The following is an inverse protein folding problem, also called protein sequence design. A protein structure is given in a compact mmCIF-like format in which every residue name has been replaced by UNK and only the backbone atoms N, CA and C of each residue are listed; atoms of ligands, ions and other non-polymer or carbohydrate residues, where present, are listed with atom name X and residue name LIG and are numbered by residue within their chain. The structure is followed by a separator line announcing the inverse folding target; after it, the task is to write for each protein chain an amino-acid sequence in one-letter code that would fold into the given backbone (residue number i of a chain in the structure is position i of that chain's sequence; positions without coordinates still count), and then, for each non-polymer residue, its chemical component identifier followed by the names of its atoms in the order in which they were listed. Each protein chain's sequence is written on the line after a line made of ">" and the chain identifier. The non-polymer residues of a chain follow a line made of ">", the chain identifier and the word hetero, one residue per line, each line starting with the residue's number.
data_IF_604537438572
#
_entry.id   IF_604537438572
#
_cell.length_a   1.000
_cell.length_b   1.000
_cell.length_c   1.000
_cell.angle_alpha   90.00
_cell.angle_beta   90.00
_cell.angle_gamma   90.00
#
_symmetry.space_group_name_H-M   'P 1'
#
loop_
_entity.id
_entity.type
_entity.pdbx_description
1 polymer ?
#
# COMPACT_ATOMS: atom_id res chain seq x y z
N UNK A 1 -22.61 -6.51 23.59
CA UNK A 1 -22.12 -5.94 22.69
C UNK A 1 -20.56 -6.41 22.48
N UNK A 2 -20.07 -7.00 21.14
CA UNK A 2 -18.85 -7.53 20.64
C UNK A 2 -17.66 -6.91 20.96
N UNK A 3 -17.77 -5.39 20.51
CA UNK A 3 -16.58 -4.30 20.56
C UNK A 3 -15.87 -4.86 19.06
N UNK A 4 -14.75 -3.99 19.10
CA UNK A 4 -13.88 -4.26 18.11
C UNK A 4 -12.84 -5.18 17.79
N UNK A 5 -12.43 -6.38 18.11
CA UNK A 5 -11.69 -7.60 18.37
C UNK A 5 -10.87 -7.64 16.97
N UNK A 6 -9.85 -7.54 17.34
CA UNK A 6 -8.38 -7.73 16.94
C UNK A 6 -8.63 -8.72 16.11
N UNK A 7 -8.50 -8.44 14.61
CA UNK A 7 -8.60 -9.52 13.70
C UNK A 7 -6.81 -9.83 13.31
N UNK A 8 -6.65 -11.31 13.04
CA UNK A 8 -5.46 -11.52 12.20
C UNK A 8 -5.41 -12.81 10.91
N UNK A 9 -4.79 -13.11 9.91
CA UNK A 9 -4.87 -14.12 9.23
C UNK A 9 -3.67 -15.33 10.24
N UNK A 10 -4.12 -16.44 9.74
CA UNK A 10 -2.97 -17.59 10.10
C UNK A 10 -2.83 -18.66 9.17
N UNK A 11 -1.56 -19.17 9.07
CA UNK A 11 -0.93 -20.61 8.55
C UNK A 11 -1.63 -21.29 9.37
N UNK A 12 -2.10 -22.58 9.20
CA UNK A 12 -2.14 -23.92 10.29
C UNK A 12 -2.38 -24.73 9.35
N UNK A 13 -0.96 -26.15 9.68
CA UNK A 13 -0.65 -27.21 9.74
C UNK A 13 -1.10 -27.91 10.66
N UNK A 14 -0.56 -29.49 10.63
CA UNK A 14 -0.87 -30.05 11.97
C UNK A 14 0.29 -29.68 12.91
N UNK A 15 1.63 -29.44 12.54
CA UNK A 15 2.59 -28.81 13.52
C UNK A 15 3.14 -27.36 13.93
N UNK A 16 2.82 -26.88 12.66
CA UNK A 16 2.63 -25.69 12.24
C UNK A 16 2.12 -24.53 12.56
N UNK A 17 1.71 -23.32 12.59
CA UNK A 17 1.07 -22.37 13.41
C UNK A 17 1.70 -20.99 13.21
N UNK A 18 1.27 -20.24 12.31
CA UNK A 18 2.49 -18.85 12.12
C UNK A 18 0.90 -17.44 12.06
N UNK A 19 1.11 -16.65 12.67
CA UNK A 19 0.56 -15.58 12.79
C UNK A 19 0.92 -14.14 12.21
N UNK A 20 -0.34 -14.16 11.25
CA UNK A 20 0.26 -12.45 10.26
C UNK A 20 -0.89 -11.34 10.76
N UNK A 21 -0.45 -10.29 11.53
CA UNK A 21 -1.33 -9.10 11.51
C UNK A 21 -1.15 -8.13 10.98
N UNK A 22 -0.26 -7.83 9.35
CA UNK A 22 -0.21 -7.69 8.49
C UNK A 22 -1.12 -7.56 7.15
N UNK A 23 -2.50 -7.49 7.75
CA UNK A 23 -3.65 -7.99 6.75
C UNK A 23 -4.40 -6.79 6.43
N UNK A 24 -4.79 -6.89 4.69
CA UNK A 24 -5.60 -5.80 4.37
C UNK A 24 -7.23 -6.47 3.97
N UNK A 25 -8.19 -6.00 4.41
CA UNK A 25 -9.93 -6.26 4.38
C UNK A 25 -10.59 -5.64 3.45
N UNK A 26 -11.30 -5.94 2.49
CA UNK A 26 -12.13 -5.23 1.95
C UNK A 26 -13.44 -5.93 1.19
N UNK A 27 -14.82 -5.27 1.09
CA UNK A 27 -15.58 -5.80 0.50
C UNK A 27 -15.43 -5.88 -1.05
N UNK A 28 -15.93 -7.01 -1.69
CA UNK A 28 -15.94 -7.14 -3.14
C UNK A 28 -15.62 -8.57 -3.50
N UNK A 29 -14.98 -8.30 -5.05
CA UNK A 29 -14.57 -10.02 -5.75
C UNK A 29 -13.65 -9.99 -6.08
N UNK A 30 -12.72 -11.17 -5.97
CA UNK A 30 -11.58 -11.63 -6.87
C UNK A 30 -11.79 -11.97 -7.96
N UNK A 31 -11.32 -11.62 -9.11
CA UNK A 31 -11.50 -12.21 -10.14
C UNK A 31 -10.13 -12.31 -10.76
N UNK A 32 -9.97 -14.32 -10.95
CA UNK A 32 -8.57 -15.03 -11.72
C UNK A 32 -8.37 -13.87 -13.09
N UNK A 33 -7.16 -13.50 -13.28
CA UNK A 33 -6.58 -13.21 -13.87
C UNK A 33 -5.28 -13.47 -14.52
N UNK A 34 -4.63 -13.44 -15.84
CA UNK A 34 -3.29 -14.33 -15.84
C UNK A 34 -2.98 -15.12 -16.44
N UNK A 35 -2.33 -15.90 -15.60
CA UNK A 35 -1.91 -17.45 -16.59
C UNK A 35 -0.90 -18.77 -15.19
N UNK A 36 -1.09 -19.50 -15.49
CA UNK A 36 -0.40 -20.75 -14.03
C UNK A 36 0.31 -20.46 -13.70
N UNK A 37 1.41 -20.03 -14.73
CA UNK A 37 3.11 -19.43 -14.49
C UNK A 37 3.01 -18.16 -14.12
N UNK A 38 1.82 -17.27 -14.38
CA UNK A 38 2.40 -15.92 -13.86
C UNK A 38 0.93 -15.47 -13.13
N UNK A 39 0.29 -15.93 -12.08
CA UNK A 39 -1.29 -15.58 -11.58
C UNK A 39 -1.38 -14.22 -11.02
N UNK A 40 -2.27 -13.93 -11.34
CA UNK A 40 -2.86 -12.18 -11.33
C UNK A 40 -4.03 -12.15 -10.83
N UNK A 41 -4.75 -11.16 -9.55
CA UNK A 41 -5.95 -10.92 -9.70
C UNK A 41 -6.26 -9.46 -9.90
N UNK A 42 -7.45 -9.21 -10.24
CA UNK A 42 -7.81 -8.39 -10.37
C UNK A 42 -9.04 -7.75 -8.90
N UNK A 43 -9.11 -7.27 -8.17
CA UNK A 43 -10.21 -7.09 -7.02
C UNK A 43 -10.94 -5.70 -7.17
N UNK A 44 -12.62 -6.27 -7.39
CA UNK A 44 -13.77 -5.39 -7.71
C UNK A 44 -13.96 -4.75 -6.71
N UNK A 45 -13.97 -4.15 -5.74
CA UNK A 45 -14.71 -3.14 -4.65
C UNK A 45 -15.79 -3.15 -4.70
N UNK A 46 -16.52 -3.55 -4.07
CA UNK A 46 -18.13 -3.03 -3.72
C UNK A 46 -18.33 -1.85 -2.77
N UNK A 47 -18.78 -0.42 -3.71
CA UNK A 47 -18.99 0.64 -2.90
C UNK A 47 -19.76 0.92 -1.66
N UNK A 48 -20.51 -0.24 -1.56
CA UNK A 48 -21.79 -0.30 -1.10
C UNK A 48 -21.60 -0.72 0.68
N UNK A 49 -20.41 -1.49 0.59
CA UNK A 49 -19.46 -1.98 1.34
C UNK A 49 -20.30 -2.64 2.63
N UNK A 50 -20.59 -2.30 3.65
CA UNK A 50 -21.21 -3.31 4.89
C UNK A 50 -22.80 -3.55 4.56
N UNK A 51 -23.15 -2.17 3.68
CA UNK A 51 -24.58 -2.53 2.91
C UNK A 51 -24.58 -3.27 1.53
N UNK A 52 -23.50 -3.59 0.99
CA UNK A 52 -23.44 -4.46 0.38
C UNK A 52 -23.86 -5.60 0.20
N UNK A 53 -23.89 -6.66 -0.98
CA UNK A 53 -23.52 -7.96 -0.45
C UNK A 53 -22.63 -8.59 -1.03
N UNK A 54 -21.58 -8.07 -2.08
CA UNK A 54 -19.72 -8.89 -1.63
C UNK A 54 -19.46 -8.96 -0.57
N UNK A 55 -18.48 -10.43 -0.79
CA UNK A 55 -17.86 -10.93 0.28
C UNK A 55 -16.96 -10.44 1.23
N UNK A 56 -16.67 -9.92 2.01
CA UNK A 56 -15.21 -9.71 2.81
C UNK A 56 -13.82 -10.32 1.98
N UNK A 57 -13.09 -9.77 1.38
CA UNK A 57 -11.70 -10.68 0.88
C UNK A 57 -11.20 -10.00 1.89
N UNK A 58 -9.71 -10.94 2.14
CA UNK A 58 -8.78 -10.47 3.32
C UNK A 58 -7.54 -11.04 3.01
N UNK A 59 -6.14 -10.26 2.53
CA UNK A 59 -5.25 -10.31 1.67
C UNK A 59 -4.01 -10.28 2.68
N UNK A 60 -3.12 -10.66 3.00
CA UNK A 60 -2.20 -10.88 3.54
C UNK A 60 -0.53 -11.37 2.84
N UNK A 61 0.11 -10.99 3.20
CA UNK A 61 1.82 -11.37 2.98
C UNK A 61 2.72 -12.40 3.79
N UNK A 62 2.83 -13.43 3.01
CA UNK A 62 3.40 -14.71 3.54
C UNK A 62 4.84 -15.00 2.97
N UNK A 63 6.18 -15.52 3.60
CA UNK A 63 7.03 -15.92 3.41
C UNK A 63 6.59 -17.63 2.34
N UNK A 64 7.09 -17.35 1.33
CA UNK A 64 6.95 -18.56 0.57
C UNK A 64 7.68 -20.10 1.32
N UNK A 65 8.76 -20.07 2.78
CA UNK A 65 9.09 -20.63 3.29
C UNK A 65 8.27 -21.18 3.75
N UNK A 66 7.20 -20.46 4.70
CA UNK A 66 6.26 -20.67 5.52
C UNK A 66 5.25 -21.87 5.00
N UNK A 67 4.98 -21.68 3.79
CA UNK A 67 3.39 -22.05 3.07
C UNK A 67 4.33 -23.66 2.41
N UNK A 68 5.62 -23.75 2.41
CA UNK A 68 6.20 -25.51 2.25
C UNK A 68 6.61 -25.67 3.90
N UNK A 69 6.32 -25.55 4.47
CA UNK A 69 6.79 -25.95 5.95
C UNK A 69 6.09 -27.41 6.52
N UNK A 70 4.92 -27.19 5.66
CA UNK A 70 4.15 -29.16 5.66
C UNK A 70 3.73 -29.18 3.98
N UNK A 71 2.95 -30.35 4.00
CA UNK A 71 2.28 -30.83 2.89
C UNK A 71 1.17 -29.96 2.86
N UNK A 72 0.89 -29.46 1.57
CA UNK A 72 0.13 -28.46 1.29
C UNK A 72 -1.64 -28.80 1.13
N UNK A 73 -1.52 -30.18 1.86
CA UNK A 73 -3.03 -30.28 1.68
C UNK A 73 -3.41 -30.66 3.30
N UNK A 74 -2.78 -30.35 3.83
CA UNK A 74 -2.58 -30.17 5.29
C UNK A 74 -2.27 -28.84 5.95
N UNK A 75 -2.18 -28.24 5.11
CA UNK A 75 -1.94 -26.58 5.61
C UNK A 75 -3.68 -25.73 5.20
N UNK A 76 -3.91 -25.14 6.63
CA UNK A 76 -5.17 -24.11 6.07
C UNK A 76 -4.87 -22.91 6.69
N UNK A 77 -5.22 -22.20 5.46
CA UNK A 77 -5.71 -20.32 5.64
C UNK A 77 -6.80 -19.82 6.30
N UNK A 78 -6.59 -19.29 7.40
CA UNK A 78 -7.44 -18.98 8.18
C UNK A 78 -7.95 -17.10 8.76
N UNK A 79 -8.68 -17.03 8.56
CA UNK A 79 -9.22 -15.54 9.51
C UNK A 79 -9.36 -16.13 11.02
N UNK A 80 -8.94 -15.12 11.63
CA UNK A 80 -9.05 -15.39 13.07
C UNK A 80 -8.68 -13.83 14.50
N UNK A 81 -9.45 -14.34 15.45
CA UNK A 81 -10.08 -13.28 16.20
C UNK A 81 -8.66 -13.39 17.03
N UNK A 82 -7.58 -12.52 17.06
CA UNK A 82 -6.93 -12.57 18.57
C UNK A 82 -7.07 -13.37 19.52
N UNK A 83 -6.43 -14.09 20.11
CA UNK A 83 -7.50 -14.63 21.58
C UNK A 83 -6.83 -13.56 22.62
N UNK A 84 -7.75 -13.21 23.18
CA UNK A 84 -7.38 -12.69 24.46
C UNK A 84 -8.32 -13.07 25.31
N UNK A 85 -8.45 -12.93 26.78
CA UNK A 85 -9.43 -13.30 27.77
C UNK A 85 -10.87 -12.82 27.42
N UNK A 86 -10.29 -11.48 27.15
CA UNK A 86 -12.00 -10.85 26.86
C UNK A 86 -12.61 -11.22 25.64
N UNK A 87 -12.02 -11.33 24.35
CA UNK A 87 -12.38 -11.85 22.96
C UNK A 87 -12.79 -13.41 23.23
N UNK A 88 -12.05 -13.79 24.46
CA UNK A 88 -12.44 -15.92 24.70
C UNK A 88 -13.95 -15.45 25.64
N UNK A 89 -14.31 -14.88 26.63
CA UNK A 89 -15.36 -14.94 27.46
C UNK A 89 -16.42 -14.46 26.07
N UNK A 90 -16.50 -13.33 25.70
CA UNK A 90 -17.47 -12.48 24.50
C UNK A 90 -17.25 -13.12 23.73
N UNK A 91 -16.83 -14.25 22.96
CA UNK A 91 -16.70 -14.18 21.26
C UNK A 91 -17.03 -16.00 21.65
N UNK A 92 -17.16 -16.63 22.53
CA UNK A 92 -16.87 -18.25 22.44
C UNK A 92 -19.08 -18.33 22.73
N UNK A 93 -19.68 -17.56 23.09
CA UNK A 93 -20.96 -18.14 21.97
C UNK A 93 -21.46 -17.55 21.08
N UNK A 94 -20.43 -17.61 20.33
CA UNK A 94 -20.84 -17.29 18.83
C UNK A 94 -19.71 -17.80 17.67
N UNK A 95 -18.33 -17.97 18.48
CA UNK A 95 -17.60 -19.09 17.36
C UNK A 95 -17.65 -20.42 17.86
N UNK A 96 -17.76 -20.52 19.52
CA UNK A 96 -17.94 -21.87 20.14
C UNK A 96 -16.62 -21.77 21.38
N UNK A 97 -16.52 -22.72 22.13
CA UNK A 97 -15.39 -22.59 23.12
C UNK A 97 -14.38 -22.94 22.50
N UNK A 98 -13.27 -22.25 22.45
CA UNK A 98 -11.70 -22.40 22.26
C UNK A 98 -11.75 -22.31 20.60
N UNK A 99 -12.62 -21.51 20.15
CA UNK A 99 -13.19 -21.57 18.28
C UNK A 99 -12.71 -20.24 18.09
N UNK A 100 -11.54 -19.58 17.75
CA UNK A 100 -11.04 -18.06 17.15
C UNK A 100 -11.27 -17.80 15.59
N UNK A 101 -11.42 -19.05 15.11
CA UNK A 101 -11.75 -18.96 13.61
C UNK A 101 -13.06 -18.21 12.98
N UNK A 102 -12.93 -17.39 12.36
CA UNK A 102 -14.38 -16.64 11.64
C UNK A 102 -14.31 -17.24 10.19
N UNK A 103 -13.11 -17.36 9.45
CA UNK A 103 -13.24 -18.21 7.86
C UNK A 103 -11.90 -19.04 8.17
N UNK A 104 -12.03 -20.59 7.20
CA UNK A 104 -10.86 -21.00 7.16
C UNK A 104 -11.13 -21.53 6.10
N UNK A 105 -10.15 -21.61 4.95
CA UNK A 105 -10.13 -22.74 3.70
C UNK A 105 -8.73 -23.38 3.89
N UNK A 106 -8.43 -25.03 3.09
CA UNK A 106 -7.61 -25.25 2.77
C UNK A 106 -6.83 -24.61 1.85
N UNK A 107 -5.59 -24.89 1.96
CA UNK A 107 -4.51 -23.89 0.97
C UNK A 107 -4.54 -24.27 -0.41
N UNK A 108 -5.04 -25.38 -0.69
CA UNK A 108 -4.99 -25.88 -2.63
C UNK A 108 -6.80 -25.50 -2.83
N UNK A 109 -7.74 -24.75 -1.59
CA UNK A 109 -8.81 -24.41 -1.90
C UNK A 109 -8.50 -22.94 -3.20
N UNK A 110 -8.90 -23.35 -4.44
CA UNK A 110 -9.11 -22.29 -5.30
C UNK A 110 -10.03 -21.62 -5.37
N UNK A 111 -11.30 -21.70 -4.51
CA UNK A 111 -12.57 -20.64 -5.05
C UNK A 111 -12.01 -19.65 -3.31
N UNK A 112 -11.50 -19.97 -2.54
CA UNK A 112 -11.67 -19.28 -1.79
C UNK A 112 -10.10 -18.28 -1.74
N UNK A 113 -8.81 -19.81 -1.66
CA UNK A 113 -7.70 -19.18 -1.72
C UNK A 113 -7.17 -18.86 -2.62
N UNK A 114 -6.55 -17.75 -3.16
CA UNK A 114 -5.34 -17.50 -4.16
C UNK A 114 -4.03 -17.03 -4.08
N UNK A 115 -3.58 -17.68 -4.08
CA UNK A 115 -1.26 -17.66 -3.87
C UNK A 115 -1.33 -16.63 -5.46
N UNK A 116 -0.86 -15.57 -4.79
CA UNK A 116 -0.22 -14.95 -5.70
C UNK A 116 1.86 -14.32 -5.67
N UNK A 117 2.45 -14.62 -6.56
CA UNK A 117 3.57 -14.43 -6.29
C UNK A 117 3.71 -12.73 -5.72
N UNK A 118 4.33 -12.53 -4.65
CA UNK A 118 4.78 -11.03 -4.75
C UNK A 118 6.02 -10.86 -3.98
N UNK A 119 6.57 -9.86 -5.13
CA UNK A 119 8.10 -9.42 -5.32
C UNK A 119 8.27 -9.15 -3.97
N UNK A 120 9.18 -9.70 -2.87
CA UNK A 120 10.00 -9.16 -2.15
C UNK A 120 10.23 -7.51 -1.65
N UNK A 121 10.89 -7.30 -3.04
CA UNK A 121 10.69 -5.73 -3.00
C UNK A 121 9.47 -5.41 -3.29
N UNK A 122 9.29 -3.95 -3.18
CA UNK A 122 8.09 -3.40 -3.38
C UNK A 122 8.49 -3.32 -4.34
N UNK A 123 7.55 -4.19 -5.51
CA UNK A 123 7.96 -3.50 -7.05
C UNK A 123 7.91 -2.59 -7.00
N UNK A 124 9.05 -1.71 -7.48
CA UNK A 124 8.65 0.24 -7.80
C UNK A 124 7.10 -0.58 -8.70
N UNK A 125 6.27 0.19 -7.96
CA UNK A 125 4.82 1.30 -8.95
C UNK A 125 5.35 2.19 -8.88
N UNK A 126 6.48 2.69 -9.12
CA UNK A 126 7.57 3.07 -10.04
C UNK A 126 7.36 1.84 -11.17
N UNK A 127 6.08 1.86 -12.03
CA UNK A 127 6.50 1.99 -13.49
C UNK A 127 7.84 3.21 -13.10
N UNK A 128 8.51 2.38 -14.26
CA UNK A 128 9.70 3.47 -14.43
C UNK A 128 8.90 4.47 -14.94
N UNK A 129 9.10 6.05 -14.01
CA UNK A 129 8.76 6.79 -15.10
C UNK A 129 9.96 7.17 -16.02
N UNK A 130 9.39 6.42 -17.09
CA UNK A 130 9.56 6.63 -18.25
C UNK A 130 8.63 7.66 -18.20
N UNK A 131 9.42 8.80 -18.75
CA UNK A 131 8.16 9.99 -18.10
C UNK A 131 7.25 9.85 -19.43
N UNK A 132 5.84 9.59 -19.06
CA UNK A 132 4.50 9.23 -19.56
C UNK A 132 4.88 10.73 -20.40
N UNK A 133 5.47 11.42 -21.54
CA UNK A 133 5.70 12.32 -21.47
C UNK A 133 4.64 13.01 -22.17
N UNK A 134 3.50 12.73 -21.74
CA UNK A 134 2.27 13.67 -22.61
C UNK A 134 2.05 14.94 -21.16
N UNK A 135 2.23 14.74 -19.89
CA UNK A 135 1.75 15.38 -18.78
C UNK A 135 2.76 15.43 -17.62
N UNK A 136 3.74 14.80 -17.90
CA UNK A 136 4.96 15.40 -16.77
C UNK A 136 5.40 16.90 -16.63
N UNK A 137 5.71 17.14 -15.87
CA UNK A 137 5.84 18.71 -15.42
C UNK A 137 7.26 19.13 -16.24
N UNK A 138 8.36 17.93 -15.67
CA UNK A 138 9.66 17.95 -16.66
C UNK A 138 10.47 17.24 -15.60
N UNK A 139 11.73 16.94 -15.46
CA UNK A 139 12.65 16.32 -14.47
C UNK A 139 12.64 16.63 -13.13
N UNK A 140 12.36 15.41 -11.94
CA UNK A 140 13.10 15.77 -10.80
C UNK A 140 14.27 15.14 -10.47
N UNK A 141 15.02 15.88 -9.44
CA UNK A 141 16.77 15.84 -9.46
C UNK A 141 16.38 14.86 -8.13
N UNK A 142 17.77 13.67 -7.85
CA UNK A 142 17.57 13.49 -6.58
C UNK A 142 17.33 14.40 -5.54
N UNK A 143 16.17 13.58 -4.78
CA UNK A 143 15.96 14.28 -2.93
C UNK A 143 17.08 14.38 -1.98
N UNK A 144 17.48 15.49 -2.15
CA UNK A 144 18.80 15.86 -1.01
C UNK A 144 18.15 15.60 0.24
N UNK A 145 19.04 15.21 1.33
CA UNK A 145 18.76 15.11 2.41
C UNK A 145 19.60 15.92 3.77
N UNK A 146 18.92 16.33 4.11
CA UNK A 146 19.89 17.25 5.37
C UNK A 146 19.83 17.04 6.83
N UNK A 147 20.72 16.78 7.17
CA UNK A 147 20.80 16.25 8.94
C UNK A 147 21.13 17.31 10.07
N UNK A 148 21.02 17.26 11.32
CA UNK A 148 21.24 17.93 11.97
C UNK A 148 22.89 17.73 12.16
N UNK A 149 23.52 18.49 12.59
CA UNK A 149 24.86 18.86 12.71
C UNK A 149 25.43 17.60 13.75
N UNK A 150 25.16 17.07 14.48
CA UNK A 150 25.49 15.78 15.26
C UNK A 150 25.20 14.53 13.94
N UNK A 151 24.76 14.45 13.00
CA UNK A 151 24.03 13.18 11.68
C UNK A 151 23.17 12.46 11.98
N UNK A 152 22.54 12.81 13.09
CA UNK A 152 21.95 11.76 13.76
C UNK A 152 20.23 11.57 13.45
N UNK A 153 19.52 13.08 12.95
CA UNK A 153 18.11 13.34 12.82
C UNK A 153 18.14 13.92 11.38
N UNK A 154 17.04 13.28 10.56
CA UNK A 154 17.09 14.16 9.35
C UNK A 154 16.09 15.62 9.64
N UNK A 155 17.02 16.63 9.45
CA UNK A 155 16.51 18.19 9.80
C UNK A 155 15.16 18.63 7.98
N UNK A 156 15.48 17.86 7.10
CA UNK A 156 15.09 18.55 6.19
C UNK A 156 15.11 17.39 4.77
N UNK A 157 13.64 17.23 3.94
CA UNK A 157 14.46 16.67 2.63
C UNK A 157 13.66 17.78 1.72
N UNK A 158 14.60 17.86 0.65
CA UNK A 158 14.37 18.71 -0.22
C UNK A 158 14.17 18.09 -1.65
N UNK A 159 13.69 18.14 -2.65
CA UNK A 159 12.62 17.82 -3.77
C UNK A 159 12.79 18.81 -4.91
N UNK A 160 13.75 18.87 -6.12
CA UNK A 160 13.73 19.58 -6.97
C UNK A 160 13.17 18.92 -8.28
N UNK A 161 12.63 20.31 -9.10
CA UNK A 161 11.78 19.77 -9.99
C UNK A 161 11.78 20.79 -11.58
N UNK A 162 12.80 20.33 -12.37
CA UNK A 162 12.88 21.30 -13.04
C UNK A 162 11.62 21.33 -14.73
N UNK A 163 11.24 22.83 -14.53
CA UNK A 163 10.19 22.79 -15.54
C UNK A 163 10.42 22.85 -17.16
N UNK A 164 10.28 21.27 -17.43
CA UNK A 164 11.42 21.28 -18.59
C UNK A 164 9.48 21.51 -19.70
N UNK A 165 8.32 21.16 -19.52
CA UNK A 165 7.66 20.78 -19.84
C UNK A 165 7.05 22.13 -20.89
N UNK A 166 6.93 23.03 -21.81
CA UNK A 166 7.16 23.98 -22.60
C UNK A 166 5.32 24.37 -22.47
N UNK A 167 4.42 24.10 -22.26
CA UNK A 167 3.13 24.13 -21.80
C UNK A 167 3.02 24.49 -20.21
N UNK A 168 3.58 23.92 -19.20
CA UNK A 168 3.80 23.91 -18.13
C UNK A 168 4.90 24.53 -17.55
N UNK A 169 6.12 25.13 -18.50
CA UNK A 169 6.58 26.33 -18.39
C UNK A 169 6.38 27.36 -18.70
N UNK A 170 5.53 27.32 -19.71
CA UNK A 170 4.52 28.90 -20.12
C UNK A 170 3.78 29.20 -18.66
N UNK A 171 2.77 28.40 -18.07
CA UNK A 171 2.23 28.47 -17.30
C UNK A 171 2.21 29.02 -15.60
N UNK A 172 3.86 28.24 -15.53
CA UNK A 172 4.87 28.30 -14.69
C UNK A 172 5.23 29.86 -14.71
N UNK A 173 6.21 30.29 -16.14
CA UNK A 173 6.31 31.79 -16.04
C UNK A 173 5.32 32.78 -15.97
N UNK A 174 4.00 32.20 -16.45
CA UNK A 174 2.98 33.52 -16.52
C UNK A 174 2.43 33.44 -14.78
N UNK A 175 3.23 33.07 -14.05
CA UNK A 175 2.38 32.98 -12.54
C UNK A 175 1.95 32.21 -12.06
N UNK A 176 1.11 30.96 -12.27
CA UNK A 176 0.74 30.18 -12.43
C UNK A 176 0.89 29.30 -10.99
N UNK A 177 0.70 29.28 -9.22
CA UNK A 177 0.31 29.02 -8.50
C UNK A 177 0.86 27.13 -8.75
N UNK A 178 2.09 26.50 -8.33
CA UNK A 178 1.53 24.86 -8.65
C UNK A 178 0.82 24.23 -7.30
N UNK A 179 -0.03 23.79 -7.70
CA UNK A 179 -0.29 23.01 -6.43
C UNK A 179 0.13 21.57 -5.91
N UNK A 180 0.06 20.57 -4.74
CA UNK A 180 0.67 19.97 -3.69
C UNK A 180 0.35 19.40 -2.86
N UNK A 181 -0.03 17.63 -2.78
CA UNK A 181 -0.67 17.17 -2.49
C UNK A 181 0.46 15.50 -1.41
N UNK A 182 -0.17 15.17 -0.98
CA UNK A 182 0.23 14.00 -0.59
C UNK A 182 -0.40 12.63 -0.84
N UNK A 183 -0.41 12.31 -1.84
CA UNK A 183 -1.11 10.47 -2.10
C UNK A 183 -0.68 9.24 -1.06
N UNK A 184 0.80 9.57 -0.84
CA UNK A 184 1.16 8.12 -0.23
C UNK A 184 2.26 8.77 1.02
N UNK A 185 2.56 8.37 1.80
CA UNK A 185 3.89 8.12 2.94
C UNK A 185 5.19 9.08 2.35
N UNK A 186 5.46 8.05 1.33
CA UNK A 186 7.07 8.56 0.39
C UNK A 186 6.79 9.20 -0.65
N UNK A 187 5.69 10.00 -0.97
CA UNK A 187 5.02 10.79 -2.22
C UNK A 187 4.37 12.09 -2.24
N UNK A 188 4.91 12.88 -2.92
CA UNK A 188 4.09 14.48 -3.17
C UNK A 188 3.62 14.42 -4.84
N UNK A 189 2.60 15.02 -4.60
CA UNK A 189 1.87 14.97 -6.22
C UNK A 189 2.23 16.98 -6.27
N UNK A 190 2.89 16.85 -7.31
CA UNK A 190 2.91 18.50 -7.98
C UNK A 190 1.87 18.69 -8.96
N UNK A 191 1.08 19.45 -9.25
CA UNK A 191 0.98 20.15 -10.82
C UNK A 191 0.88 21.64 -10.83
N UNK A 192 0.97 21.47 -12.08
CA UNK A 192 0.94 23.13 -12.68
C UNK A 192 -0.31 22.85 -13.52
N UNK A 193 -1.61 23.27 -13.06
CA UNK A 193 -2.51 23.51 -14.08
C UNK A 193 -2.97 22.34 -14.66
N UNK A 194 -2.84 21.30 -16.09
CA UNK A 194 -2.73 20.31 -16.49
C UNK A 194 -1.83 19.17 -16.26
N UNK A 195 -1.05 19.83 -15.85
CA UNK A 195 0.63 18.89 -15.64
C UNK A 195 0.11 18.34 -14.31
N UNK A 196 0.99 17.10 -14.07
CA UNK A 196 1.19 16.41 -12.92
C UNK A 196 2.27 15.85 -12.96
N UNK A 197 3.13 15.48 -11.50
CA UNK A 197 4.61 14.89 -11.78
C UNK A 197 4.21 14.81 -10.36
N UNK A 198 4.31 13.41 -9.76
CA UNK A 198 5.01 12.59 -8.39
C UNK A 198 6.22 12.76 -8.28
N UNK A 199 6.90 13.40 -7.10
CA UNK A 199 8.26 13.51 -6.98
C UNK A 199 8.14 12.09 -5.54
N UNK A 200 8.89 11.06 -5.30
CA UNK A 200 9.18 10.05 -4.28
C UNK A 200 9.95 10.90 -3.53
N UNK A 201 10.08 10.62 -2.00
CA UNK A 201 11.39 10.49 -0.87
C UNK A 201 11.90 9.38 -0.31
N UNK A 202 12.79 9.08 -0.16
CA UNK A 202 13.33 7.98 0.73
C UNK A 202 13.10 7.27 1.80
N UNK A 203 12.00 8.40 2.12
CA UNK A 203 11.55 8.22 3.39
C UNK A 203 9.91 8.85 3.55
N UNK A 204 9.45 7.88 4.67
CA UNK A 204 8.00 8.70 5.04
C UNK A 204 8.52 9.83 5.61
N UNK A 205 7.41 11.02 4.84
CA UNK A 205 7.08 12.12 4.89
C UNK A 205 6.02 12.92 5.47
N UNK A 206 5.68 14.32 6.22
CA UNK A 206 4.58 14.95 6.97
C UNK A 206 4.58 15.92 5.71
N UNK A 207 3.56 15.58 4.50
CA UNK A 207 3.55 16.82 3.09
C UNK A 207 2.96 17.66 3.40
N UNK A 208 2.19 17.61 4.86
CA UNK A 208 0.98 19.03 4.76
C UNK A 208 1.89 20.02 5.41
N UNK A 209 3.04 19.84 5.95
CA UNK A 209 4.41 20.65 6.70
C UNK A 209 5.48 21.47 5.48
N UNK A 210 5.04 21.11 4.17
CA UNK A 210 6.09 21.59 3.00
C UNK A 210 6.33 22.91 2.46
N UNK A 211 7.10 23.05 2.60
CA UNK A 211 7.40 24.49 1.88
C UNK A 211 8.32 24.63 0.83
N UNK A 212 7.31 25.52 -0.06
CA UNK A 212 7.78 25.39 -1.39
C UNK A 212 8.56 26.68 -1.94
N UNK A 213 9.64 26.48 -2.69
CA UNK A 213 10.04 27.68 -3.12
C UNK A 213 10.09 27.73 -5.06
N UNK A 214 9.79 28.78 -5.22
CA UNK A 214 8.88 29.03 -6.95
C UNK A 214 10.36 29.61 -7.87
N UNK A 215 11.32 29.31 -8.92
CA UNK A 215 12.24 29.84 -9.17
C UNK A 215 11.98 29.94 -10.56
N UNK A 216 11.13 31.29 -10.71
CA UNK A 216 10.09 31.07 -12.24
C UNK A 216 11.02 31.58 -13.56
N UNK A 217 12.22 32.64 -13.28
CA UNK A 217 13.10 32.88 -14.19
C UNK A 217 13.93 31.39 -14.43
N UNK A 218 14.45 30.52 -13.25
CA UNK A 218 15.78 29.42 -13.92
C UNK A 218 14.33 28.27 -14.06
N UNK A 219 13.25 28.63 -13.87
CA UNK A 219 12.25 27.04 -14.72
C UNK A 219 12.57 25.88 -13.48
N UNK A 220 12.45 26.17 -12.07
CA UNK A 220 12.00 24.89 -11.33
C UNK A 220 11.36 25.45 -9.98
N UNK A 221 11.19 24.22 -9.62
CA UNK A 221 10.29 24.33 -8.42
C UNK A 221 11.30 23.31 -7.09
N UNK A 222 11.40 23.84 -5.57
CA UNK A 222 12.01 23.41 -4.95
C UNK A 222 10.85 22.85 -3.94
N UNK A 223 10.70 21.40 -3.36
CA UNK A 223 9.82 21.49 -2.39
C UNK A 223 10.61 20.72 -1.01
N UNK A 224 10.54 21.64 -0.25
CA UNK A 224 11.38 21.39 1.25
C UNK A 224 10.08 20.36 2.02
N UNK A 225 10.54 19.92 3.19
CA UNK A 225 9.69 18.63 3.66
C UNK A 225 10.62 18.87 5.28
#
# INVERSE_FOLDING_TARGET
>A
EIGTPTLHCETRGKWSHNIFTGIHAAFGTVISAGTKNSPRVIFKEDPAGWKGTAPVVVSFTVSAGLLNLENARDTQICLSVRETPASAITLTKYLGFGKHIVFGAGLLDQEHVHILPQNPYPSPRLSPLTPSSAFGIGRADPVSIDLDEECELIRQFTARVQVENGAARGEFAGGKMPDISQPSPCAMRLSIGAHVQQVVFPYPIIGSQNRMRLARKSGYIEVKE
#
